data_IF_399275879733
#
_entry.id   IF_399275879733
#
_cell.length_a   1.000
_cell.length_b   1.000
_cell.length_c   1.000
_cell.angle_alpha   90.00
_cell.angle_beta   90.00
_cell.angle_gamma   90.00
#
_symmetry.space_group_name_H-M   'P 1'
#
loop_
_entity.id
_entity.type
_entity.pdbx_description
1 polymer ?
#
# COMPACT_ATOMS: atom_id res chain seq x y z
N UNK A 1 -22.26 -43.50 8.95
CA UNK A 1 -22.49 -41.64 9.18
C UNK A 1 -21.16 -40.95 8.95
N UNK A 2 -21.57 -40.37 8.07
CA UNK A 2 -20.56 -38.89 7.32
C UNK A 2 -21.50 -37.82 8.16
N UNK A 3 -20.34 -37.25 8.66
CA UNK A 3 -20.68 -35.69 9.63
C UNK A 3 -20.15 -34.79 8.04
N UNK A 4 -20.96 -34.21 7.31
CA UNK A 4 -20.57 -33.19 6.40
C UNK A 4 -20.28 -31.76 7.67
N UNK A 5 -19.49 -31.39 7.63
CA UNK A 5 -18.84 -29.94 8.32
C UNK A 5 -19.51 -28.97 7.39
N UNK A 6 -20.39 -28.03 7.74
CA UNK A 6 -21.15 -27.08 7.01
C UNK A 6 -19.84 -25.80 6.49
N UNK A 7 -20.24 -26.04 5.27
CA UNK A 7 -18.87 -24.81 4.34
C UNK A 7 -19.75 -23.49 4.69
N UNK A 8 -18.57 -22.90 5.43
CA UNK A 8 -18.86 -21.65 6.36
C UNK A 8 -18.51 -20.49 5.30
N UNK A 9 -19.40 -20.47 4.05
CA UNK A 9 -19.79 -18.88 2.98
C UNK A 9 -19.06 -18.24 3.99
N UNK A 10 -17.90 -18.21 4.10
CA UNK A 10 -17.29 -16.74 4.35
C UNK A 10 -18.05 -15.62 3.53
N UNK A 11 -18.23 -14.53 4.22
CA UNK A 11 -18.94 -13.24 3.41
C UNK A 11 -17.93 -12.46 3.21
N UNK A 12 -17.56 -12.06 1.79
CA UNK A 12 -16.70 -11.03 1.81
C UNK A 12 -16.64 -10.22 2.58
N UNK A 13 -15.33 -9.46 2.37
CA UNK A 13 -15.19 -8.36 3.67
C UNK A 13 -15.43 -7.27 2.64
N UNK A 14 -16.14 -5.98 2.90
CA UNK A 14 -16.50 -5.13 2.26
C UNK A 14 -15.49 -4.27 1.42
N UNK A 15 -13.86 -3.91 2.31
CA UNK A 15 -12.95 -3.62 1.11
C UNK A 15 -13.37 -4.56 -0.29
N UNK A 16 -12.67 -5.72 0.44
CA UNK A 16 -11.87 -7.13 -0.99
C UNK A 16 -13.20 -6.78 -2.26
N UNK A 17 -14.94 -6.86 -1.59
CA UNK A 17 -15.56 -6.49 -2.57
C UNK A 17 -15.47 -5.23 -3.58
N UNK A 18 -15.35 -4.48 -2.97
CA UNK A 18 -15.55 -2.92 -3.28
C UNK A 18 -14.57 -2.78 -4.43
N UNK A 19 -13.09 -3.27 -3.88
CA UNK A 19 -11.91 -3.59 -4.80
C UNK A 19 -12.13 -4.55 -6.48
N UNK A 20 -12.90 -5.40 -6.32
CA UNK A 20 -13.34 -6.11 -6.96
C UNK A 20 -14.13 -5.73 -8.21
N UNK A 21 -15.18 -4.83 -7.54
CA UNK A 21 -15.94 -4.05 -8.35
C UNK A 21 -15.51 -2.82 -8.67
N UNK A 22 -13.86 -2.58 -8.71
CA UNK A 22 -13.86 -1.40 -8.97
C UNK A 22 -14.61 0.11 -8.17
N UNK A 23 -15.13 -0.34 -7.14
CA UNK A 23 -16.40 0.76 -6.65
C UNK A 23 -14.96 1.75 -5.64
N UNK A 24 -14.89 2.50 -6.07
CA UNK A 24 -14.09 3.77 -4.93
C UNK A 24 -14.78 4.09 -3.67
N UNK A 25 -16.72 4.41 -4.01
CA UNK A 25 -17.33 4.96 -2.93
C UNK A 25 -17.43 4.04 -1.76
N UNK A 26 -17.72 2.51 -1.96
CA UNK A 26 -17.67 1.71 -1.34
C UNK A 26 -16.43 1.37 -0.74
N UNK A 27 -14.97 1.59 -1.20
CA UNK A 27 -14.21 1.46 -1.07
C UNK A 27 -13.50 2.54 -0.02
N UNK A 28 -13.99 3.61 0.10
CA UNK A 28 -14.03 4.75 1.10
C UNK A 28 -14.57 4.26 2.27
N UNK A 29 -16.35 3.87 1.66
CA UNK A 29 -16.97 4.14 3.27
C UNK A 29 -16.67 2.52 4.10
N UNK A 30 -15.76 2.01 3.59
CA UNK A 30 -15.20 0.44 4.40
C UNK A 30 -14.31 1.10 5.53
N UNK A 31 -14.20 2.68 5.44
CA UNK A 31 -12.66 2.90 6.59
C UNK A 31 -13.30 3.53 7.53
N UNK A 32 -12.60 3.73 8.10
CA UNK A 32 -12.48 4.89 10.11
C UNK A 32 -12.25 5.82 9.46
N UNK A 33 -13.06 6.62 9.82
CA UNK A 33 -12.69 8.82 9.83
C UNK A 33 -11.25 9.03 10.51
N UNK A 34 -11.13 7.91 11.02
CA UNK A 34 -9.40 8.22 11.72
C UNK A 34 -8.46 7.21 11.44
N UNK A 35 -8.67 6.65 10.17
CA UNK A 35 -8.07 5.46 9.66
C UNK A 35 -6.11 6.45 9.50
N UNK A 36 -5.24 4.66 9.47
CA UNK A 36 -3.82 5.41 9.67
C UNK A 36 -3.46 4.55 8.16
N UNK A 37 -3.16 5.14 7.43
CA UNK A 37 -2.17 4.78 6.34
C UNK A 37 -0.56 4.35 5.94
N UNK A 38 -0.35 3.96 5.96
CA UNK A 38 1.55 3.72 6.01
C UNK A 38 1.86 2.86 4.18
N UNK A 39 1.87 4.12 3.77
CA UNK A 39 1.86 4.25 2.65
C UNK A 39 3.47 3.61 2.03
N UNK A 40 3.75 2.87 0.82
CA UNK A 40 5.01 2.45 0.43
C UNK A 40 5.67 2.74 -0.34
N UNK A 41 4.88 4.47 -0.65
CA UNK A 41 5.78 5.23 -1.50
C UNK A 41 6.06 6.60 -0.99
N UNK A 42 5.84 7.06 0.28
CA UNK A 42 6.66 8.02 1.96
C UNK A 42 7.68 7.95 2.01
N UNK A 43 8.64 8.69 2.27
CA UNK A 43 9.99 8.89 2.48
C UNK A 43 10.54 7.80 3.96
N UNK A 44 9.82 7.52 4.58
CA UNK A 44 10.12 6.89 5.92
C UNK A 44 9.48 5.29 5.87
N UNK A 45 9.69 4.24 6.33
CA UNK A 45 9.06 3.54 7.19
C UNK A 45 7.98 3.60 7.75
N UNK A 46 8.10 4.31 8.59
CA UNK A 46 7.24 5.15 9.75
C UNK A 46 6.49 6.54 9.47
N UNK A 47 6.54 6.65 8.17
CA UNK A 47 5.53 7.81 7.98
C UNK A 47 4.26 7.17 7.67
N UNK A 48 3.36 8.07 8.37
CA UNK A 48 1.69 7.46 8.11
C UNK A 48 0.67 8.94 7.26
N UNK A 49 -0.24 8.56 6.81
CA UNK A 49 -1.19 9.31 6.52
C UNK A 49 -2.61 9.31 7.72
N UNK A 50 -3.19 10.10 8.52
CA UNK A 50 -4.21 9.65 8.74
C UNK A 50 -5.50 10.72 8.02
N UNK A 51 -6.30 9.82 8.86
CA UNK A 51 -8.01 10.58 8.70
C UNK A 51 -8.46 10.13 6.84
N UNK A 52 -9.60 9.94 6.74
CA UNK A 52 -10.60 9.69 5.83
C UNK A 52 -10.33 10.35 4.65
N UNK A 53 -10.61 12.25 4.81
CA UNK A 53 -10.61 12.89 3.86
C UNK A 53 -9.02 12.77 2.80
N UNK A 54 -7.90 12.57 3.81
CA UNK A 54 -6.86 12.77 2.66
C UNK A 54 -6.69 11.02 2.40
N UNK A 55 -6.90 10.09 3.03
CA UNK A 55 -6.88 8.47 2.47
C UNK A 55 -7.79 8.41 0.99
N UNK A 56 -9.08 9.59 0.67
CA UNK A 56 -10.14 9.03 -0.13
C UNK A 56 -9.21 10.17 -1.47
N UNK A 57 -8.71 11.48 -0.75
CA UNK A 57 -7.93 12.29 -1.75
C UNK A 57 -6.41 10.98 -2.61
N UNK A 58 -6.06 10.38 -1.77
CA UNK A 58 -4.96 9.95 -2.11
C UNK A 58 -5.55 8.00 -3.19
N UNK A 59 -6.45 7.68 -2.48
CA UNK A 59 -6.95 6.32 -3.36
C UNK A 59 -7.80 6.66 -4.69
N UNK A 60 -7.85 8.23 -5.03
CA UNK A 60 -8.63 8.78 -5.92
C UNK A 60 -7.78 8.93 -6.80
N UNK A 61 -6.79 9.71 -6.12
CA UNK A 61 -5.62 9.69 -7.49
C UNK A 61 -4.82 8.54 -7.81
N UNK A 62 -4.74 7.80 -7.02
CA UNK A 62 -4.03 6.36 -6.99
C UNK A 62 -4.72 5.54 -8.62
N UNK A 63 -6.32 5.24 -7.92
CA UNK A 63 -7.23 4.61 -9.44
C UNK A 63 -6.83 5.68 -10.72
N UNK A 64 -6.83 6.58 -10.76
CA UNK A 64 -6.91 7.22 -12.22
C UNK A 64 -5.54 6.56 -12.76
N UNK A 65 -4.08 6.72 -11.88
CA UNK A 65 -2.99 6.05 -12.24
C UNK A 65 -2.75 5.02 -12.87
N UNK A 66 -3.36 4.14 -12.06
CA UNK A 66 -3.64 2.71 -11.57
C UNK A 66 -4.41 1.78 -12.41
N UNK A 67 -5.75 2.20 -13.24
CA UNK A 67 -7.07 2.15 -13.14
C UNK A 67 -7.69 1.30 -12.30
N UNK A 68 -8.16 -0.07 -13.09
CA UNK A 68 -9.42 -0.73 -12.60
C UNK A 68 -8.09 -1.96 -11.52
N UNK A 69 -8.45 -2.70 -10.38
CA UNK A 69 -7.68 -3.43 -10.09
C UNK A 69 -7.77 -4.85 -10.67
N UNK A 70 -7.04 -5.25 -10.56
CA UNK A 70 -7.02 -7.18 -11.40
C UNK A 70 -7.02 -7.78 -10.97
N UNK A 71 -7.40 -9.39 -10.23
CA UNK A 71 -6.33 -10.54 -10.04
C UNK A 71 -6.70 -10.39 -8.33
N UNK A 72 -7.85 -9.58 -7.62
CA UNK A 72 -8.08 -8.91 -6.25
C UNK A 72 -7.88 -10.38 -5.49
N UNK A 73 -7.15 -10.35 -4.71
CA UNK A 73 -7.25 -12.05 -3.69
C UNK A 73 -7.32 -11.50 -2.11
N UNK A 74 -7.31 -12.17 -1.69
CA UNK A 74 -7.85 -11.77 -0.06
C UNK A 74 -7.08 -13.20 0.76
N UNK A 75 -6.27 -12.74 2.01
CA UNK A 75 -5.62 -14.10 2.48
C UNK A 75 -5.96 -13.62 4.35
N UNK A 76 -6.21 -14.70 5.08
CA UNK A 76 -6.76 -14.10 6.07
C UNK A 76 -6.04 -14.97 7.09
N UNK A 77 -5.60 -13.47 8.20
CA UNK A 77 -4.91 -13.98 9.42
C UNK A 77 -5.40 -14.28 10.70
N UNK A 78 -5.22 -15.66 11.18
CA UNK A 78 -5.78 -16.16 12.37
C UNK A 78 -6.28 -14.99 13.51
N UNK A 79 -5.48 -13.84 13.51
CA UNK A 79 -5.54 -13.11 14.18
C UNK A 79 -6.57 -11.65 14.09
N UNK A 80 -7.60 -11.93 13.34
CA UNK A 80 -8.41 -10.80 12.13
C UNK A 80 -8.14 -10.05 11.14
N UNK A 81 -6.78 -9.89 10.96
CA UNK A 81 -5.79 -8.99 10.12
C UNK A 81 -5.90 -9.97 8.48
N UNK A 82 -6.19 -9.35 7.78
CA UNK A 82 -5.90 -10.25 6.32
C UNK A 82 -4.98 -9.52 5.37
N UNK A 83 -4.43 -9.87 4.32
CA UNK A 83 -3.70 -9.46 3.70
C UNK A 83 -4.31 -9.28 1.82
N UNK A 84 -4.50 -8.25 1.03
CA UNK A 84 -5.65 -8.05 -0.14
C UNK A 84 -4.35 -7.74 -0.77
N UNK A 85 -4.56 -8.46 -2.01
CA UNK A 85 -3.08 -8.39 -3.27
C UNK A 85 -3.93 -8.30 -4.41
N UNK A 86 -3.23 -7.33 -5.09
CA UNK A 86 -4.11 -7.47 -6.87
C UNK A 86 -2.94 -6.19 -7.54
N UNK A 87 -3.37 -6.97 -8.93
CA UNK A 87 -2.29 -5.61 -9.82
C UNK A 87 -3.65 -4.55 -10.29
N UNK A 88 -2.17 -3.70 -10.86
CA UNK A 88 -2.90 -2.50 -11.81
C UNK A 88 -1.36 -2.26 -12.82
N UNK A 89 -1.59 -1.32 -13.50
CA UNK A 89 -0.84 -0.87 -14.69
C UNK A 89 -0.76 0.88 -14.65
N UNK A 90 0.63 0.90 -15.01
CA UNK A 90 1.04 2.13 -15.03
C UNK A 90 1.74 2.69 -16.63
N UNK A 91 1.34 3.16 -17.97
CA UNK A 91 1.30 3.07 -18.64
C UNK A 91 1.94 2.13 -19.41
N UNK A 92 1.12 1.10 -19.30
CA UNK A 92 0.96 -0.54 -20.14
C UNK A 92 2.21 -1.36 -19.15
N UNK A 93 2.81 -1.30 -17.46
CA UNK A 93 3.61 -1.66 -16.72
C UNK A 93 3.18 -2.69 -16.08
N UNK A 94 2.72 -3.37 -15.46
CA UNK A 94 2.85 -3.99 -14.31
C UNK A 94 3.26 -3.72 -12.93
N UNK A 95 2.13 -3.73 -12.47
CA UNK A 95 2.27 -3.10 -10.78
C UNK A 95 1.96 -4.06 -9.68
N UNK A 96 2.37 -4.71 -8.84
CA UNK A 96 1.52 -5.80 -7.51
C UNK A 96 1.46 -5.01 -6.28
N UNK A 97 0.68 -5.31 -5.50
CA UNK A 97 0.33 -4.23 -4.40
C UNK A 97 -0.14 -5.62 -3.89
N UNK A 98 0.15 -5.07 -2.27
CA UNK A 98 -0.36 -5.72 -1.28
C UNK A 98 -0.37 -5.00 -0.38
N UNK A 99 -1.47 -4.96 0.60
CA UNK A 99 -1.90 -4.18 1.51
C UNK A 99 -2.36 -5.05 2.83
N UNK A 100 -1.34 -4.94 4.18
CA UNK A 100 -1.91 -5.53 4.97
C UNK A 100 -2.94 -4.13 6.07
N UNK A 101 -4.24 -5.61 6.23
CA UNK A 101 -5.15 -4.58 6.86
C UNK A 101 -6.00 -5.13 8.16
N UNK A 102 -5.61 -3.86 8.79
CA UNK A 102 -6.50 -4.27 10.15
C UNK A 102 -7.77 -3.46 10.68
N UNK A 103 -8.59 -4.38 10.59
CA UNK A 103 -10.35 -4.24 10.84
C UNK A 103 -10.38 -3.90 12.15
N UNK A 104 -11.60 -2.99 12.95
CA UNK A 104 -12.00 -2.73 14.06
C UNK A 104 -13.42 -3.59 14.70
N UNK A 105 -13.69 -3.73 15.31
CA UNK A 105 -15.13 -4.94 15.78
C UNK A 105 -16.10 -4.91 15.25
N UNK A 106 -16.27 -3.26 14.50
CA UNK A 106 -17.47 -3.47 13.98
C UNK A 106 -17.36 -3.64 12.33
N UNK A 107 -15.65 -4.29 11.66
CA UNK A 107 -15.78 -4.13 10.48
C UNK A 107 -15.30 -3.69 9.52
N UNK A 108 -14.85 -2.12 10.31
CA UNK A 108 -14.20 -1.32 9.66
C UNK A 108 -12.34 -0.84 9.66
N UNK A 109 -11.84 -0.73 8.47
CA UNK A 109 -10.73 -0.47 8.52
C UNK A 109 -10.63 0.49 9.19
N UNK A 110 -9.45 0.12 10.09
CA UNK A 110 -8.63 1.22 11.04
C UNK A 110 -7.29 0.93 10.72
N UNK A 111 -6.54 0.76 10.11
CA UNK A 111 -5.19 0.41 8.99
C UNK A 111 -4.91 -0.15 8.14
N UNK A 112 -3.69 0.27 7.67
CA UNK A 112 -3.50 -0.20 6.19
C UNK A 112 -1.94 0.22 5.99
N UNK A 113 -1.37 -0.97 5.77
CA UNK A 113 0.20 -1.39 5.21
C UNK A 113 0.40 -1.90 3.87
N UNK A 114 0.64 -0.36 2.83
CA UNK A 114 1.35 -0.66 1.59
C UNK A 114 2.31 -1.28 1.13
N UNK A 115 2.47 -2.23 0.47
CA UNK A 115 3.76 -2.97 -0.29
C UNK A 115 3.65 -2.66 -1.84
N UNK A 116 4.57 -2.83 -2.75
CA UNK A 116 4.82 -2.40 -3.91
C UNK A 116 5.77 -3.15 -4.66
N UNK A 117 5.54 -3.92 -5.62
CA UNK A 117 6.65 -3.93 -6.64
C UNK A 117 6.15 -4.42 -8.08
N UNK A 118 7.13 -4.00 -9.36
CA UNK A 118 8.45 -3.94 -8.65
C UNK A 118 9.06 -2.77 -8.84
N UNK A 119 10.19 -2.68 -8.31
CA UNK A 119 10.97 -1.05 -8.52
C UNK A 119 10.90 0.12 -9.31
N UNK A 120 11.35 -0.34 -10.20
CA UNK A 120 11.00 0.38 -11.54
C UNK A 120 10.06 1.01 -11.98
N UNK A 121 8.09 0.32 -11.45
CA UNK A 121 7.33 1.05 -11.40
C UNK A 121 6.77 1.60 -10.58
N UNK A 122 7.41 1.18 -8.93
CA UNK A 122 6.83 1.64 -8.05
C UNK A 122 7.43 3.39 -8.20
N UNK A 123 8.28 4.05 -8.76
CA UNK A 123 9.02 4.79 -8.86
C UNK A 123 8.56 5.75 -10.06
N UNK A 124 7.47 4.78 -10.37
CA UNK A 124 6.88 6.11 -11.98
C UNK A 124 5.39 6.32 -11.28
N UNK A 125 5.13 5.81 -10.60
CA UNK A 125 3.84 5.32 -9.68
C UNK A 125 4.06 6.68 -8.30
N UNK A 126 5.62 6.60 -7.60
CA UNK A 126 5.75 7.86 -6.80
C UNK A 126 5.86 8.97 -6.89
N UNK A 127 6.14 8.91 -8.61
CA UNK A 127 6.44 10.51 -9.27
C UNK A 127 4.56 11.17 -9.53
N UNK A 128 4.37 10.14 -10.23
CA UNK A 128 2.45 10.82 -10.29
C UNK A 128 2.01 11.01 -8.87
N UNK A 129 2.19 10.18 -8.03
CA UNK A 129 1.21 10.99 -6.87
C UNK A 129 2.10 11.69 -6.20
N UNK A 130 3.25 11.94 -6.20
CA UNK A 130 3.90 13.31 -5.47
C UNK A 130 3.46 14.58 -6.13
N UNK A 131 3.78 14.47 -7.57
CA UNK A 131 3.39 15.39 -8.55
C UNK A 131 1.90 16.30 -8.18
N UNK A 132 0.51 14.84 -8.08
CA UNK A 132 -1.12 14.93 -7.65
C UNK A 132 -1.10 15.56 -6.47
N UNK A 133 -0.10 15.29 -5.79
CA UNK A 133 -0.62 15.25 -3.79
C UNK A 133 0.49 16.34 -2.96
N UNK A 134 0.83 16.74 -3.89
CA UNK A 134 1.82 17.63 -3.20
C UNK A 134 1.59 19.04 -3.53
N UNK A 135 2.02 19.97 -2.59
CA UNK A 135 1.98 19.73 -0.80
C UNK A 135 0.66 19.43 -0.09
N UNK A 136 -0.45 19.58 -1.31
CA UNK A 136 -2.20 19.12 -0.64
C UNK A 136 -2.14 18.00 -1.13
N UNK A 137 -2.77 17.36 -0.79
CA UNK A 137 -3.20 17.02 0.85
C UNK A 137 -1.99 16.10 1.86
N UNK A 138 -1.02 16.19 0.89
CA UNK A 138 0.07 15.34 1.14
C UNK A 138 1.35 16.04 1.72
N UNK A 139 1.81 16.78 2.76
CA UNK A 139 2.77 17.26 3.40
C UNK A 139 4.38 16.92 2.65
N UNK A 140 4.95 17.91 2.41
CA UNK A 140 6.31 18.36 1.57
C UNK A 140 7.25 17.34 2.19
N UNK A 141 7.39 17.20 3.86
CA UNK A 141 8.14 16.20 4.56
C UNK A 141 8.19 15.26 4.24
N UNK A 142 7.05 14.54 3.75
CA UNK A 142 6.43 13.52 4.00
C UNK A 142 7.35 12.74 2.97
N UNK A 143 7.49 13.24 1.54
CA UNK A 143 8.07 12.87 -0.05
C UNK A 143 9.77 12.92 0.50
N UNK A 144 10.20 13.59 0.91
CA UNK A 144 11.77 13.72 1.75
C UNK A 144 12.47 12.62 2.64
N UNK A 145 13.88 12.27 1.81
CA UNK A 145 13.88 11.49 2.98
C UNK A 145 14.70 12.53 4.25
N UNK A 146 14.85 12.37 5.27
CA UNK A 146 15.47 12.84 6.64
C UNK A 146 16.78 13.41 7.15
N UNK A 147 17.59 12.27 6.09
CA UNK A 147 19.00 12.40 5.91
C UNK A 147 19.43 13.66 5.25
N UNK A 148 20.24 14.25 6.10
CA UNK A 148 21.37 15.47 6.43
C UNK A 148 22.30 14.85 4.94
N UNK A 149 23.13 15.98 4.18
CA UNK A 149 23.57 15.61 3.23
C UNK A 149 25.11 14.49 3.30
N UNK A 150 25.40 15.30 4.57
CA UNK A 150 26.59 14.60 5.28
C UNK A 150 26.30 12.56 5.49
N UNK A 151 24.88 12.67 6.08
CA UNK A 151 24.86 10.98 5.94
C UNK A 151 24.70 10.29 4.83
N UNK A 152 24.39 10.69 4.09
CA UNK A 152 24.29 10.45 2.72
C UNK A 152 25.33 9.82 2.14
N UNK A 153 26.07 10.67 2.22
CA UNK A 153 27.94 10.30 1.60
C UNK A 153 28.89 9.02 2.54
N UNK A 154 27.90 9.27 4.04
CA UNK A 154 28.71 7.66 4.84
C UNK A 154 27.95 6.69 4.21
N UNK A 155 26.45 6.66 3.77
CA UNK A 155 25.98 5.07 3.22
C UNK A 155 26.77 5.13 1.96
N UNK A 156 26.65 6.00 0.86
CA UNK A 156 27.67 5.58 -0.49
C UNK A 156 29.06 5.04 0.24
N UNK A 157 29.53 5.16 0.65
CA UNK A 157 31.32 4.75 1.02
C UNK A 157 31.02 3.36 1.72
N UNK A 158 29.98 3.34 2.79
CA UNK A 158 29.94 2.35 3.66
C UNK A 158 29.29 0.51 2.59
N UNK A 159 29.19 1.37 1.23
CA UNK A 159 28.27 0.14 -0.09
C UNK A 159 29.36 -0.10 -0.75
N UNK A 160 30.47 0.18 -1.22
CA UNK A 160 31.69 -0.15 -1.69
C UNK A 160 32.18 -1.53 -1.26
N UNK A 161 31.88 -2.17 -2.52
CA UNK A 161 32.40 -3.96 -2.34
C UNK A 161 33.52 -3.92 -2.09
N UNK A 162 34.29 -4.90 -1.03
CA UNK A 162 35.30 -5.16 -0.40
C UNK A 162 35.69 -5.58 -1.93
N UNK A 163 37.04 -5.99 -2.33
CA UNK A 163 37.87 -6.00 -3.34
C UNK A 163 37.57 -7.36 -3.08
N UNK A 164 37.48 -8.88 -3.55
CA UNK A 164 37.43 -10.09 -3.30
C UNK A 164 39.08 -10.22 -3.23
N UNK A 165 39.32 -10.87 -1.87
CA UNK A 165 40.73 -11.25 -1.47
C UNK A 165 41.16 -12.51 -2.62
N UNK A 166 42.18 -11.89 -3.53
CA UNK A 166 42.92 -13.11 -4.45
C UNK A 166 43.63 -14.06 -3.86
N UNK A 167 42.81 -14.97 -3.75
CA UNK A 167 43.23 -16.46 -3.28
C UNK A 167 45.00 -16.42 -3.54
N UNK A 168 45.91 -17.26 -3.41
CA UNK A 168 46.88 -17.87 -3.70
C UNK A 168 47.06 -19.05 -4.44
#
# INVERSE_FOLDING_TARGET
MSSSAPAMSTSKRSLTAALEAGDLQSAVAAFRQDIVFHSPILATVGDEVRGLPTLAKILQTASTCLGMPQNVEEFQHPDGRYILTFDGAIDGNLIQIAMLVTEDAQGKVESIRGLMRPWPVVKLFRQYMEHNLRPDPVPDALWELPVSKADNKRLINSAQPTEPDTCP
#
